data_IF_373513893527
#
_entry.id   IF_373513893527
#
_cell.length_a   1.000
_cell.length_b   1.000
_cell.length_c   1.000
_cell.angle_alpha   90.00
_cell.angle_beta   90.00
_cell.angle_gamma   90.00
#
_symmetry.space_group_name_H-M   'P 1'
#
loop_
_entity.id
_entity.type
_entity.pdbx_description
1 polymer ?
#
# COMPACT_ATOMS: atom_id res chain seq x y z
N UNK A 1 -16.24 8.39 1.54
CA UNK A 1 -14.91 8.17 1.49
C UNK A 1 -14.39 8.15 -0.16
N UNK A 2 -13.11 9.51 -0.19
CA UNK A 2 -13.08 9.61 -1.43
C UNK A 2 -11.57 8.78 -1.73
N UNK A 3 -11.11 8.04 -2.91
CA UNK A 3 -9.78 7.75 -3.35
C UNK A 3 -9.36 8.30 -4.61
N UNK A 4 -7.84 8.85 -5.10
CA UNK A 4 -8.05 9.26 -5.87
C UNK A 4 -7.19 8.24 -7.23
N UNK A 5 -7.49 8.01 -8.04
CA UNK A 5 -7.19 6.76 -9.32
C UNK A 5 -6.72 7.30 -10.78
N UNK A 6 -5.66 7.24 -11.39
CA UNK A 6 -4.83 5.92 -10.79
C UNK A 6 -4.20 5.95 -9.58
N UNK A 7 -3.77 5.04 -9.30
CA UNK A 7 -2.59 4.93 -7.60
C UNK A 7 -1.37 5.27 -8.47
N UNK A 8 -0.38 6.10 -8.49
CA UNK A 8 0.59 6.76 -8.95
C UNK A 8 1.96 5.39 -8.51
N UNK A 9 2.21 4.87 -9.10
CA UNK A 9 3.04 3.54 -9.63
C UNK A 9 2.80 1.93 -8.96
N UNK A 10 0.88 1.90 -9.45
CA UNK A 10 0.26 0.83 -9.20
C UNK A 10 0.05 0.84 -10.72
N UNK A 11 0.81 0.36 -11.52
CA UNK A 11 1.14 -0.48 -13.19
C UNK A 11 -0.16 -0.88 -13.51
N UNK A 12 -0.46 -1.93 -12.78
CA UNK A 12 -1.44 -2.94 -12.65
C UNK A 12 -2.80 -2.67 -12.17
N UNK A 13 -3.23 -1.51 -11.60
CA UNK A 13 -4.35 -1.56 -10.46
C UNK A 13 -4.80 -2.59 -9.54
N UNK A 14 -4.36 -3.67 -9.74
CA UNK A 14 -4.26 -4.78 -7.95
C UNK A 14 -4.98 -4.33 -6.66
N UNK A 15 -3.40 -3.40 -6.44
CA UNK A 15 -3.44 -2.44 -5.17
C UNK A 15 -4.21 -1.56 -5.02
N UNK A 16 -5.01 -0.88 -6.25
CA UNK A 16 -6.50 0.32 -6.13
C UNK A 16 -7.23 -0.82 -5.92
N UNK A 17 -7.24 -1.85 -6.34
CA UNK A 17 -8.64 -3.02 -6.39
C UNK A 17 -8.86 -3.89 -5.30
N UNK A 18 -7.43 -4.03 -4.54
CA UNK A 18 -7.62 -4.69 -2.90
C UNK A 18 -8.00 -3.91 -1.95
N UNK A 19 -7.34 -2.36 -2.32
CA UNK A 19 -7.87 -1.51 -1.27
C UNK A 19 -8.98 -1.05 -1.03
N UNK A 20 -9.94 -1.15 -2.39
CA UNK A 20 -11.19 -0.45 -2.46
C UNK A 20 -12.12 -1.73 -1.76
N UNK A 21 -11.71 -3.11 -2.44
CA UNK A 21 -12.52 -3.84 -1.86
C UNK A 21 -12.67 -4.62 -0.43
N UNK A 22 -11.04 -4.11 0.35
CA UNK A 22 -11.03 -4.22 1.81
C UNK A 22 -11.66 -3.24 2.83
N UNK A 23 -11.87 -2.22 2.47
CA UNK A 23 -12.56 -0.77 2.85
C UNK A 23 -13.83 -0.50 2.11
N UNK A 24 -14.38 -1.26 1.41
CA UNK A 24 -15.97 -2.11 1.14
C UNK A 24 -16.19 -3.17 2.14
N UNK A 25 -15.38 -3.99 2.59
CA UNK A 25 -15.58 -4.86 3.60
C UNK A 25 -15.72 -4.62 4.98
N UNK A 26 -14.83 -3.55 4.90
CA UNK A 26 -14.70 -2.87 6.23
C UNK A 26 -15.80 -1.30 6.71
N UNK A 27 -16.98 -1.70 5.50
CA UNK A 27 -18.17 -1.04 5.47
C UNK A 27 -17.89 0.48 5.14
N UNK A 28 -16.77 1.11 4.59
CA UNK A 28 -16.64 2.26 4.34
C UNK A 28 -17.31 2.25 2.67
N UNK A 29 -18.28 3.78 2.65
CA UNK A 29 -18.58 3.60 1.19
C UNK A 29 -17.32 4.66 0.33
N UNK A 30 -17.33 4.11 -0.67
CA UNK A 30 -15.45 4.29 -1.02
C UNK A 30 -16.28 5.42 -2.72
N UNK A 31 -15.56 6.40 -2.87
CA UNK A 31 -15.97 7.20 -4.39
C UNK A 31 -14.41 7.38 -5.13
N UNK A 32 -14.79 6.51 -5.99
CA UNK A 32 -13.19 6.47 -7.05
C UNK A 32 -13.31 7.41 -7.42
N UNK A 33 -12.26 9.25 -7.34
CA UNK A 33 -12.22 9.83 -8.17
C UNK A 33 -11.02 9.84 -8.92
N UNK A 34 -11.34 10.46 -10.79
CA UNK A 34 -9.77 10.20 -11.85
C UNK A 34 -9.32 11.65 -11.11
N UNK A 35 -7.54 10.93 -11.23
CA UNK A 35 -6.94 12.19 -11.03
C UNK A 35 -6.50 13.13 -11.64
N UNK A 36 -7.42 13.20 -12.95
CA UNK A 36 -7.89 14.86 -14.05
C UNK A 36 -8.21 15.37 -13.14
N UNK A 37 -9.16 15.32 -12.40
CA UNK A 37 -10.23 16.48 -11.33
C UNK A 37 -9.66 17.01 -10.34
N UNK A 38 -7.80 16.11 -10.50
CA UNK A 38 -6.91 16.50 -9.32
C UNK A 38 -6.37 18.36 -9.80
N UNK A 39 -6.69 18.32 -11.51
CA UNK A 39 -6.00 19.64 -12.15
C UNK A 39 -7.00 20.80 -11.72
N UNK A 40 -8.10 20.49 -11.98
CA UNK A 40 -9.36 21.42 -11.98
C UNK A 40 -9.52 21.84 -10.70
N UNK A 41 -9.09 21.16 -9.60
CA UNK A 41 -9.34 21.30 -8.04
C UNK A 41 -8.04 22.90 -7.66
N UNK A 42 -6.97 22.92 -9.04
CA UNK A 42 -5.65 23.72 -8.60
C UNK A 42 -5.58 24.84 -9.18
N UNK A 43 -6.37 25.26 -9.79
CA UNK A 43 -6.29 26.66 -10.45
C UNK A 43 -8.27 26.98 -10.74
N UNK A 44 -8.71 27.64 -9.95
CA UNK A 44 -10.12 28.33 -10.40
C UNK A 44 -10.34 29.08 -9.54
N UNK A 45 -9.84 29.93 -9.45
CA UNK A 45 -10.58 31.30 -8.35
C UNK A 45 -12.38 31.38 -9.09
N UNK A 46 -13.17 31.14 -8.98
CA UNK A 46 -14.46 30.94 -9.09
C UNK A 46 -15.29 31.01 -7.53
N UNK A 47 -15.47 31.99 -6.52
CA UNK A 47 -16.43 32.13 -5.78
C UNK A 47 -17.69 31.75 -6.50
N UNK A 48 -18.31 29.96 -6.19
CA UNK A 48 -19.30 29.67 -5.93
C UNK A 48 -20.02 29.38 -4.80
N UNK A 49 -20.69 30.30 -3.71
CA UNK A 49 -21.48 29.91 -2.57
C UNK A 49 -21.47 28.41 -2.20
N UNK A 50 -20.16 27.50 -1.46
CA UNK A 50 -19.88 26.21 -0.75
C UNK A 50 -21.45 26.06 0.20
N UNK A 51 -22.60 25.20 -0.21
CA UNK A 51 -22.81 24.98 0.87
C UNK A 51 -21.98 24.62 2.15
N UNK A 52 -22.67 25.00 3.23
CA UNK A 52 -22.15 24.46 4.81
C UNK A 52 -21.11 22.78 4.23
N UNK A 53 -20.17 22.92 4.76
CA UNK A 53 -19.54 21.55 4.91
C UNK A 53 -19.51 21.12 6.04
N UNK A 54 -19.99 19.74 5.14
CA UNK A 54 -19.84 18.25 6.37
C UNK A 54 -18.73 18.12 6.39
N UNK A 55 -18.51 17.90 7.89
CA UNK A 55 -17.27 17.62 8.51
C UNK A 55 -16.45 15.76 7.92
N UNK A 56 -17.21 15.37 6.86
CA UNK A 56 -17.11 14.27 6.17
C UNK A 56 -16.52 13.71 5.17
N UNK A 57 -15.62 15.06 4.21
CA UNK A 57 -15.38 14.63 2.75
C UNK A 57 -13.63 14.95 2.96
N UNK A 58 -13.31 13.24 3.20
CA UNK A 58 -12.20 13.00 3.24
C UNK A 58 -11.31 12.14 2.08
N UNK A 59 -10.50 12.26 1.79
CA UNK A 59 -9.42 11.76 0.56
C UNK A 59 -8.54 10.73 1.22
N UNK A 60 -8.84 9.95 0.37
CA UNK A 60 -7.17 8.90 0.89
C UNK A 60 -6.63 8.77 -0.92
N UNK A 61 -5.22 9.51 -0.69
CA UNK A 61 -4.04 9.26 -1.55
C UNK A 61 -3.50 8.44 -1.14
N UNK A 62 -2.80 7.50 -2.32
CA UNK A 62 -2.22 6.53 -2.61
C UNK A 62 -0.94 6.63 -3.05
N UNK A 63 0.32 6.36 -2.70
CA UNK A 63 1.36 5.90 -3.70
C UNK A 63 2.24 5.21 -3.57
N UNK A 64 2.44 4.37 -4.58
CA UNK A 64 3.36 3.20 -4.86
C UNK A 64 4.60 4.15 -4.67
N UNK A 65 5.67 4.49 -3.99
CA UNK A 65 7.39 4.74 -3.61
C UNK A 65 8.06 3.56 -4.56
N UNK A 66 7.89 2.76 -4.24
CA UNK A 66 8.98 1.46 -4.78
C UNK A 66 8.17 0.13 -5.28
N UNK A 67 8.01 -0.07 -6.13
CA UNK A 67 7.88 -1.40 -6.56
C UNK A 67 8.87 -2.48 -7.13
N UNK A 68 9.38 -3.79 -7.05
CA UNK A 68 10.46 -4.54 -8.02
C UNK A 68 10.68 -5.45 -7.10
N UNK A 69 11.35 -6.39 -8.50
CA UNK A 69 12.18 -7.60 -8.44
C UNK A 69 13.36 -7.80 -8.41
N UNK A 70 14.47 -8.75 -7.55
CA UNK A 70 15.87 -8.74 -7.04
C UNK A 70 16.05 -10.12 -7.16
N UNK A 71 17.06 -10.53 -7.31
CA UNK A 71 17.32 -11.96 -7.50
C UNK A 71 18.50 -12.16 -6.75
N UNK A 72 18.52 -12.67 -5.30
CA UNK A 72 19.09 -12.38 -4.42
C UNK A 72 20.18 -13.40 -3.91
N UNK A 73 20.11 -14.78 -4.41
CA UNK A 73 20.96 -15.91 -4.37
C UNK A 73 20.81 -16.76 -5.41
N UNK A 74 21.98 -17.16 -6.32
CA UNK A 74 22.05 -18.69 -6.80
C UNK A 74 22.16 -19.96 -6.21
N UNK A 75 20.99 -20.38 -6.47
CA UNK A 75 21.08 -21.82 -5.14
C UNK A 75 21.45 -23.27 -6.37
N UNK A 76 22.52 -23.78 -5.83
CA UNK A 76 23.78 -24.38 -6.48
C UNK A 76 23.18 -26.26 -5.72
N UNK A 77 23.02 -27.08 -6.92
CA UNK A 77 23.20 -28.38 -6.49
C UNK A 77 24.32 -29.09 -6.69
N UNK A 78 25.31 -29.82 -5.57
CA UNK A 78 26.29 -30.47 -5.90
C UNK A 78 25.74 -31.75 -6.61
N UNK A 79 26.92 -32.23 -7.50
CA UNK A 79 27.88 -31.23 -8.06
C UNK A 79 27.76 -30.83 -9.60
N UNK A 80 27.32 -30.33 -9.82
CA UNK A 80 26.54 -29.85 -11.31
C UNK A 80 25.63 -28.86 -10.94
N UNK A 81 26.06 -27.90 -11.29
CA UNK A 81 25.37 -26.35 -12.02
C UNK A 81 24.16 -25.60 -10.74
N UNK A 82 24.24 -24.30 -11.29
CA UNK A 82 23.12 -23.70 -10.47
C UNK A 82 21.73 -24.33 -11.01
N UNK A 83 20.95 -24.36 -9.91
CA UNK A 83 19.33 -25.28 -10.05
C UNK A 83 18.43 -23.93 -10.18
N UNK A 84 18.22 -22.97 -9.18
CA UNK A 84 18.11 -22.01 -9.44
C UNK A 84 18.29 -20.53 -8.85
N UNK A 85 17.69 -19.56 -8.84
CA UNK A 85 17.61 -18.20 -8.05
C UNK A 85 16.57 -17.79 -7.30
N UNK A 86 16.92 -18.00 -5.93
CA UNK A 86 15.84 -16.62 -5.30
C UNK A 86 16.22 -15.53 -5.55
N UNK A 87 14.40 -15.18 -5.66
CA UNK A 87 14.01 -14.01 -5.95
C UNK A 87 13.42 -13.55 -4.73
N UNK A 88 13.09 -12.21 -4.96
CA UNK A 88 12.81 -11.28 -3.79
C UNK A 88 11.92 -10.39 -4.16
N UNK A 89 10.37 -10.14 -4.13
CA UNK A 89 9.75 -9.15 -4.66
C UNK A 89 9.53 -8.11 -3.67
N UNK A 90 9.52 -7.09 -3.77
CA UNK A 90 9.14 -5.63 -3.10
C UNK A 90 8.33 -4.77 -3.30
N UNK A 91 7.52 -4.42 -2.12
CA UNK A 91 6.81 -3.22 -2.45
C UNK A 91 6.76 -1.90 -1.17
N UNK A 92 6.63 -0.78 -1.16
CA UNK A 92 6.29 0.19 -0.55
C UNK A 92 5.40 0.70 -0.83
N UNK A 93 4.32 1.39 -0.22
CA UNK A 93 2.77 1.73 -0.42
C UNK A 93 3.45 3.08 0.73
N UNK A 94 2.48 4.32 0.38
CA UNK A 94 2.35 5.79 1.25
C UNK A 94 1.13 5.63 1.07
N UNK A 95 -0.01 5.65 2.47
CA UNK A 95 -0.97 6.11 2.19
C UNK A 95 -0.98 7.67 3.14
N UNK A 96 -2.24 8.28 2.60
CA UNK A 96 -2.40 9.68 3.18
C UNK A 96 -3.60 10.14 3.51
N UNK A 97 -4.43 10.51 4.30
CA UNK A 97 -5.78 10.75 4.76
C UNK A 97 -5.88 12.29 4.48
N UNK A 98 -6.65 12.75 3.67
CA UNK A 98 -6.34 14.34 3.30
C UNK A 98 -8.30 14.77 3.51
N UNK A 99 -8.21 15.79 4.55
CA UNK A 99 -9.30 16.77 4.64
C UNK A 99 -9.43 17.77 3.30
N UNK A 100 -10.87 17.44 2.86
CA UNK A 100 -10.92 18.00 1.04
C UNK A 100 -11.31 19.81 1.67
N UNK A 101 -12.09 20.30 2.91
CA UNK A 101 -12.79 21.24 3.58
C UNK A 101 -11.40 22.60 3.88
N UNK A 102 -10.62 21.79 4.44
CA UNK A 102 -9.08 22.44 5.08
C UNK A 102 -7.88 22.22 4.22
N UNK A 103 -7.75 20.90 3.26
CA UNK A 103 -6.49 20.62 2.60
C UNK A 103 -5.29 20.20 3.56
N UNK A 104 -5.83 20.02 5.06
CA UNK A 104 -4.77 19.10 6.02
C UNK A 104 -4.85 17.73 5.99
N UNK A 105 -3.58 17.53 6.06
CA UNK A 105 -3.62 16.00 6.15
C UNK A 105 -3.82 15.48 7.29
N UNK A 106 -4.99 14.74 7.56
CA UNK A 106 -5.28 14.09 8.92
C UNK A 106 -4.64 13.02 9.33
N UNK A 107 -3.85 12.48 8.57
CA UNK A 107 -3.45 10.88 8.32
C UNK A 107 -2.08 10.67 7.62
N UNK A 108 -1.33 10.04 7.61
CA UNK A 108 -0.27 9.37 6.99
C UNK A 108 0.80 7.81 7.45
N UNK A 109 0.37 7.04 6.64
CA UNK A 109 1.44 5.69 7.23
C UNK A 109 1.87 5.20 5.92
N UNK A 110 3.06 4.66 5.94
CA UNK A 110 3.65 3.85 4.96
C UNK A 110 3.73 2.65 5.07
N UNK A 111 3.40 1.73 4.42
CA UNK A 111 4.00 0.02 4.28
C UNK A 111 4.46 -0.30 3.59
N UNK A 112 5.55 -1.70 3.94
CA UNK A 112 6.21 -2.19 3.19
C UNK A 112 6.14 -3.62 3.42
N UNK A 113 5.48 -4.47 2.17
CA UNK A 113 5.43 -5.59 1.68
C UNK A 113 6.74 -6.34 1.18
N UNK A 114 7.43 -7.45 1.21
CA UNK A 114 8.27 -8.63 0.45
C UNK A 114 7.68 -9.75 1.01
N UNK A 115 8.00 -10.37 -0.56
CA UNK A 115 7.90 -11.83 -0.72
C UNK A 115 8.88 -12.83 -1.33
N UNK A 116 9.39 -13.65 -1.16
CA UNK A 116 10.44 -14.38 -1.51
C UNK A 116 10.36 -15.56 -2.22
N UNK A 117 10.60 -16.11 -3.31
CA UNK A 117 10.76 -17.10 -3.99
C UNK A 117 11.71 -17.82 -4.76
N UNK A 118 11.36 -18.90 -5.05
CA UNK A 118 12.16 -20.31 -5.48
C UNK A 118 12.32 -19.91 -7.90
N UNK A 119 13.10 -19.50 -8.55
CA UNK A 119 12.96 -19.10 -9.83
C UNK A 119 14.07 -20.77 -10.02
N UNK A 120 13.54 -21.26 -10.95
CA UNK A 120 14.46 -22.12 -11.54
C UNK A 120 14.93 -21.51 -13.04
N UNK A 121 16.50 -22.29 -13.11
CA UNK A 121 17.46 -21.50 -14.12
C UNK A 121 16.67 -21.65 -15.61
N UNK A 122 15.33 -22.50 -15.80
CA UNK A 122 15.27 -22.20 -17.34
C UNK A 122 13.95 -21.40 -17.13
N UNK A 123 13.64 -20.83 -15.80
CA UNK A 123 12.47 -20.03 -15.98
C UNK A 123 12.78 -18.67 -15.53
N UNK A 124 14.18 -18.57 -15.54
CA UNK A 124 14.67 -17.07 -15.02
C UNK A 124 13.83 -15.96 -16.04
N UNK A 125 14.28 -16.59 -17.46
CA UNK A 125 14.27 -15.46 -18.26
C UNK A 125 12.57 -14.76 -18.66
N UNK A 126 11.52 -16.00 -18.29
CA UNK A 126 10.71 -15.20 -18.21
C UNK A 126 9.74 -14.74 -16.21
N UNK A 127 10.32 -15.09 -15.72
CA UNK A 127 10.55 -14.19 -14.46
C UNK A 127 10.83 -12.84 -14.40
N UNK A 128 11.98 -13.23 -15.49
CA UNK A 128 12.87 -11.23 -15.34
C UNK A 128 11.83 -10.27 -16.42
N UNK A 129 11.26 -10.49 -17.58
CA UNK A 129 10.21 -10.47 -17.80
C UNK A 129 9.16 -9.62 -17.32
N UNK A 130 9.20 -9.89 -15.78
CA UNK A 130 7.89 -9.23 -15.10
C UNK A 130 6.19 -10.23 -15.71
N UNK A 131 6.50 -11.03 -15.97
CA UNK A 131 5.18 -11.73 -16.50
C UNK A 131 5.53 -13.27 -15.78
N UNK A 132 5.72 -13.71 -14.98
CA UNK A 132 6.12 -14.80 -14.04
C UNK A 132 5.17 -14.67 -12.64
N UNK A 133 4.19 -15.50 -12.31
CA UNK A 133 3.78 -15.62 -11.01
C UNK A 133 4.58 -15.60 -10.16
N UNK A 134 4.35 -14.97 -8.87
CA UNK A 134 5.21 -15.21 -7.61
C UNK A 134 5.05 -16.94 -6.94
N UNK A 135 5.87 -17.41 -6.51
CA UNK A 135 5.38 -18.69 -5.87
C UNK A 135 6.20 -18.96 -4.55
N UNK A 136 5.68 -18.40 -3.47
CA UNK A 136 6.37 -17.85 -2.28
C UNK A 136 6.78 -19.59 -1.93
N UNK A 137 7.94 -20.01 -1.75
CA UNK A 137 7.87 -21.48 -1.23
C UNK A 137 7.41 -20.74 0.61
N UNK A 138 6.41 -21.91 0.83
CA UNK A 138 5.98 -22.82 1.96
C UNK A 138 6.71 -21.84 2.94
N UNK A 139 6.95 -21.01 4.10
CA UNK A 139 7.70 -20.38 4.96
C UNK A 139 8.46 -21.34 5.75
N UNK A 140 9.60 -21.52 5.91
CA UNK A 140 10.21 -22.32 6.58
C UNK A 140 9.93 -22.02 7.85
N UNK A 141 9.09 -22.20 8.83
CA UNK A 141 8.41 -22.13 10.26
C UNK A 141 10.04 -21.93 10.67
N UNK A 142 10.58 -20.60 11.19
CA UNK A 142 11.23 -20.08 11.06
C UNK A 142 11.42 -18.60 11.79
N UNK A 143 10.99 -18.21 13.46
CA UNK A 143 11.91 -17.28 14.01
C UNK A 143 10.06 -16.44 13.46
N UNK A 144 8.87 -15.98 14.24
CA UNK A 144 7.99 -15.46 13.49
C UNK A 144 7.85 -13.95 14.07
N UNK A 145 7.44 -13.15 13.61
CA UNK A 145 6.57 -11.61 13.68
C UNK A 145 5.91 -11.46 15.08
N UNK A 146 5.98 -12.50 15.97
CA UNK A 146 4.77 -12.89 17.11
C UNK A 146 4.50 -11.66 18.01
N UNK A 147 5.62 -10.75 17.66
CA UNK A 147 5.75 -10.07 19.11
C UNK A 147 5.38 -8.44 18.30
N UNK A 148 5.37 -8.33 17.07
CA UNK A 148 5.40 -6.92 16.52
C UNK A 148 3.72 -6.55 16.58
N UNK A 149 3.12 -7.24 16.02
CA UNK A 149 1.05 -7.55 16.00
C UNK A 149 0.74 -7.07 17.43
N UNK A 150 0.90 -7.19 18.76
CA UNK A 150 0.53 -6.89 20.14
C UNK A 150 1.49 -5.51 19.83
N UNK A 151 2.54 -4.93 19.70
CA UNK A 151 3.15 -3.84 19.87
C UNK A 151 2.33 -2.78 19.36
N UNK A 152 2.13 -2.98 17.78
CA UNK A 152 1.52 -2.23 17.19
C UNK A 152 0.10 -1.84 17.53
N UNK A 153 -0.88 -2.82 18.44
CA UNK A 153 -2.28 -2.49 18.98
C UNK A 153 -1.79 -1.72 20.36
N UNK A 154 -1.21 -2.46 20.70
CA UNK A 154 -0.86 -0.98 22.18
C UNK A 154 -0.61 0.50 21.99
N UNK A 155 0.20 0.35 20.21
CA UNK A 155 0.72 1.95 20.44
C UNK A 155 -0.70 2.23 19.98
N UNK A 156 -1.37 1.60 19.25
CA UNK A 156 -2.82 2.57 18.49
C UNK A 156 -3.89 2.76 19.80
N UNK A 157 -3.71 1.86 20.19
CA UNK A 157 -4.67 2.04 21.82
C UNK A 157 -4.46 3.34 22.74
N UNK A 158 -2.93 2.97 23.02
CA UNK A 158 -2.46 4.29 24.01
C UNK A 158 -2.57 5.66 23.21
N UNK A 159 -2.33 5.58 21.66
CA UNK A 159 -2.49 6.69 21.22
C UNK A 159 -4.15 7.31 21.15
N UNK A 160 -5.13 6.59 20.71
CA UNK A 160 -6.13 6.83 20.70
C UNK A 160 -6.60 7.20 22.11
N UNK A 161 -6.32 6.83 23.50
CA UNK A 161 -6.64 7.09 24.97
C UNK A 161 -5.91 8.66 25.17
N UNK A 162 -4.53 9.02 24.86
CA UNK A 162 -3.74 9.91 24.41
C UNK A 162 -4.65 11.34 24.41
N UNK A 163 -5.41 11.10 22.83
CA UNK A 163 -5.72 11.98 22.06
C UNK A 163 -7.08 12.55 22.04
N UNK A 164 -7.83 11.18 23.60
CA UNK A 164 -9.48 11.65 23.86
C UNK A 164 -8.92 12.59 25.36
N UNK A 165 -7.98 12.38 25.87
CA UNK A 165 -7.68 12.85 27.41
C UNK A 165 -7.27 14.34 27.13
N UNK A 166 -6.78 14.17 26.10
CA UNK A 166 -6.16 15.87 25.76
C UNK A 166 -7.07 16.75 25.13
N UNK A 167 -8.18 16.11 24.50
CA UNK A 167 -9.36 17.13 24.21
C UNK A 167 -10.55 16.72 24.90
N UNK A 168 -9.69 16.74 26.90
CA UNK A 168 -11.48 16.76 27.38
C UNK A 168 -11.12 17.87 28.66
N UNK A 169 -9.98 18.98 28.26
CA UNK A 169 -9.64 19.88 28.85
C UNK A 169 -9.32 21.32 28.04
#
# INVERSE_FOLDING_TARGET
>A
MRIATPVPGDTLGFLEQRVVEQLRRGGAEVRLMPSRARADLGMGEEEIAAPRGDSTDVQLNLVVRSAGVSYVRALRKFPVGIRGYQRLASMRVGASLVDLSTRQVLWAKSASASSMDEVRRGDLSYAQSGSGALNPGIPRSGGGPRLLEPLIVIGVVTGLVVLFYSNRN
#
